data_IF_683459062131
#
_entry.id   IF_683459062131
#
_cell.length_a   1.000
_cell.length_b   1.000
_cell.length_c   1.000
_cell.angle_alpha   90.00
_cell.angle_beta   90.00
_cell.angle_gamma   90.00
#
_symmetry.space_group_name_H-M   'P 1'
#
loop_
_entity.id
_entity.type
_entity.pdbx_description
1 polymer ?
#
# COMPACT_ATOMS: atom_id res chain seq x y z
N UNK A 1 12.26 37.95 -4.06
CA UNK A 1 11.43 37.88 -3.51
C UNK A 1 10.78 36.36 -3.68
N UNK A 2 9.56 36.08 -4.86
CA UNK A 2 9.18 35.23 -4.70
C UNK A 2 10.14 34.09 -5.34
N UNK A 3 11.38 34.25 -6.04
CA UNK A 3 12.04 33.26 -6.27
C UNK A 3 12.47 32.40 -5.17
N UNK A 4 12.89 32.80 -3.89
CA UNK A 4 13.30 32.49 -2.41
C UNK A 4 12.17 31.50 -2.31
N UNK A 5 11.10 32.03 -2.58
CA UNK A 5 10.22 31.28 -2.06
C UNK A 5 9.67 29.82 -2.70
N UNK A 6 9.89 30.01 -3.64
CA UNK A 6 9.94 29.15 -4.67
C UNK A 6 10.87 27.94 -4.31
N UNK A 7 12.04 28.47 -4.05
CA UNK A 7 13.12 27.44 -3.55
C UNK A 7 12.97 26.59 -2.13
N UNK A 8 12.26 27.65 -1.77
CA UNK A 8 11.84 27.00 0.03
C UNK A 8 10.93 25.49 -0.52
N UNK A 9 9.92 26.03 -1.29
CA UNK A 9 9.10 24.79 -1.48
C UNK A 9 9.47 23.95 -2.15
N UNK A 10 10.27 23.49 -3.16
CA UNK A 10 11.17 23.44 -3.59
C UNK A 10 11.98 21.85 -3.10
N UNK A 11 12.39 22.74 -1.81
CA UNK A 11 12.88 21.76 -0.81
C UNK A 11 12.43 20.86 0.13
N UNK A 12 11.20 21.69 0.73
CA UNK A 12 10.16 20.91 0.92
C UNK A 12 10.00 19.57 0.45
N UNK A 13 9.88 19.79 -0.81
CA UNK A 13 9.09 18.37 -1.50
C UNK A 13 10.33 17.62 -1.76
N UNK A 14 11.05 17.90 -1.74
CA UNK A 14 12.53 16.86 -1.90
C UNK A 14 12.50 16.20 -0.57
N UNK A 15 12.27 16.72 0.60
CA UNK A 15 12.60 16.07 1.69
C UNK A 15 11.63 15.56 2.04
N UNK A 16 10.17 15.40 1.41
CA UNK A 16 9.29 14.60 1.68
C UNK A 16 9.20 13.41 0.59
N UNK A 17 10.11 13.60 -0.22
CA UNK A 17 10.49 12.32 -1.50
C UNK A 17 11.75 11.47 -0.70
N UNK A 18 12.19 12.07 0.16
CA UNK A 18 13.30 11.30 0.80
C UNK A 18 12.84 10.16 1.20
N UNK A 19 13.86 8.78 0.79
CA UNK A 19 13.45 7.34 1.23
C UNK A 19 13.20 7.53 3.01
N UNK A 20 12.47 7.12 3.77
CA UNK A 20 12.44 7.61 4.74
C UNK A 20 12.57 5.47 5.25
N UNK A 21 12.64 5.17 6.53
CA UNK A 21 12.74 3.74 6.60
C UNK A 21 11.08 3.34 6.31
N UNK A 22 11.00 2.92 5.35
CA UNK A 22 9.50 1.94 5.11
C UNK A 22 8.40 2.97 4.84
N UNK A 23 7.49 2.38 4.96
CA UNK A 23 5.91 3.03 4.33
C UNK A 23 5.63 3.64 5.69
N UNK A 24 4.52 4.77 5.85
CA UNK A 24 3.53 4.93 7.01
C UNK A 24 2.41 3.84 7.62
N UNK A 25 2.86 3.84 8.76
CA UNK A 25 1.85 3.08 9.53
C UNK A 25 0.40 3.55 9.84
N UNK A 26 -0.32 2.81 9.92
CA UNK A 26 -1.66 3.74 10.23
C UNK A 26 -2.50 2.63 11.09
N UNK A 27 -3.14 3.02 12.71
CA UNK A 27 -3.23 2.55 13.59
C UNK A 27 -4.98 2.12 13.06
N UNK A 28 -4.91 0.47 14.05
CA UNK A 28 -6.29 0.00 13.75
C UNK A 28 -7.19 0.75 13.70
N UNK A 29 -8.12 1.97 14.78
CA UNK A 29 -8.84 2.40 14.53
C UNK A 29 -8.89 3.19 13.00
N UNK A 30 -7.86 4.00 12.58
CA UNK A 30 -8.04 4.30 11.43
C UNK A 30 -8.25 3.32 10.15
N UNK A 31 -8.01 2.44 10.01
CA UNK A 31 -7.85 1.46 9.07
C UNK A 31 -9.21 1.15 9.19
N UNK A 32 -9.81 0.86 10.61
CA UNK A 32 -11.35 0.30 10.39
C UNK A 32 -12.20 1.12 9.81
N UNK A 33 -12.30 2.64 10.12
CA UNK A 33 -12.78 3.76 9.42
C UNK A 33 -12.84 3.71 8.38
N UNK A 34 -11.81 3.63 7.63
CA UNK A 34 -11.37 3.04 5.76
C UNK A 34 -12.27 2.11 5.83
N UNK A 35 -12.12 1.49 5.99
CA UNK A 35 -13.02 0.20 5.53
C UNK A 35 -14.48 0.24 5.42
N UNK A 36 -14.84 0.72 6.85
CA UNK A 36 -16.50 1.16 7.05
C UNK A 36 -16.67 2.17 5.92
N UNK A 37 -16.30 2.81 5.55
CA UNK A 37 -16.26 3.62 4.58
C UNK A 37 -15.97 3.17 3.16
N UNK A 38 -15.45 2.26 2.94
CA UNK A 38 -14.80 1.77 1.43
C UNK A 38 -14.43 2.26 0.61
N UNK A 39 -12.89 2.76 1.40
CA UNK A 39 -12.06 3.71 1.00
C UNK A 39 -10.75 3.66 0.90
N UNK A 40 -10.61 1.89 1.16
CA UNK A 40 -9.18 1.79 1.26
C UNK A 40 -9.13 0.44 0.54
N UNK A 41 -7.82 0.10 -0.11
CA UNK A 41 -7.69 -1.26 -0.55
C UNK A 41 -6.78 -2.10 0.08
N UNK A 42 -7.17 -3.39 0.14
CA UNK A 42 -6.61 -4.08 1.85
C UNK A 42 -5.79 -5.16 1.28
N UNK A 43 -4.46 -5.27 1.10
CA UNK A 43 -3.52 -6.57 0.35
C UNK A 43 -2.70 -6.92 1.69
N UNK A 44 -3.13 -8.19 1.40
CA UNK A 44 -2.43 -9.62 1.99
C UNK A 44 -1.04 -9.83 1.73
N UNK A 45 0.04 -9.81 2.36
CA UNK A 45 1.21 -9.94 1.29
C UNK A 45 1.85 -11.09 2.29
N UNK A 46 1.44 -12.02 2.49
CA UNK A 46 1.55 -13.55 3.51
C UNK A 46 1.56 -14.47 2.19
N UNK A 47 2.10 -15.02 2.44
CA UNK A 47 1.81 -16.59 1.70
C UNK A 47 0.61 -16.96 1.07
N UNK A 48 0.24 -17.58 -0.08
CA UNK A 48 -0.50 -18.10 -0.58
C UNK A 48 -1.68 -19.11 0.69
N UNK A 49 -0.92 -19.95 1.69
CA UNK A 49 -1.81 -20.95 2.50
C UNK A 49 -2.04 -20.35 3.23
N UNK A 50 -1.30 -19.05 4.48
CA UNK A 50 -2.23 -17.99 5.46
C UNK A 50 -2.87 -17.62 4.82
N UNK A 51 -3.43 -17.07 3.44
CA UNK A 51 -4.35 -16.08 3.16
C UNK A 51 -5.83 -17.18 3.17
N UNK A 52 -5.68 -18.70 2.46
CA UNK A 52 -6.48 -19.51 2.34
C UNK A 52 -7.10 -19.95 4.00
N UNK A 53 -6.41 -19.64 4.63
CA UNK A 53 -6.93 -20.01 6.15
C UNK A 53 -7.80 -19.31 6.39
N UNK A 54 -7.40 -18.05 6.54
CA UNK A 54 -8.42 -16.53 6.79
C UNK A 54 -7.61 -15.41 6.64
N UNK A 55 -8.42 -14.58 6.09
CA UNK A 55 -7.99 -13.14 5.63
C UNK A 55 -8.78 -12.22 5.58
N UNK A 56 -8.51 -11.15 5.81
CA UNK A 56 -9.37 -9.54 5.93
C UNK A 56 -10.13 -9.94 4.63
N UNK A 57 -11.71 -9.90 5.43
CA UNK A 57 -12.68 -9.95 3.73
C UNK A 57 -12.64 -8.58 3.19
N UNK A 58 -12.17 -8.76 1.66
CA UNK A 58 -12.56 -8.20 0.46
C UNK A 58 -10.65 -8.08 0.40
N UNK A 59 -9.84 -8.87 0.84
CA UNK A 59 -8.23 -8.43 1.03
C UNK A 59 -7.61 -9.22 0.09
N UNK A 60 -7.07 -8.50 -0.99
CA UNK A 60 -5.99 -8.90 -2.47
C UNK A 60 -5.12 -9.41 -1.93
N UNK A 61 -4.41 -10.70 -2.38
CA UNK A 61 -3.62 -11.21 -1.92
C UNK A 61 -2.56 -11.11 -3.21
N UNK A 62 -1.36 -10.78 -2.22
CA UNK A 62 0.02 -10.22 -3.36
C UNK A 62 1.19 -10.92 -2.42
N UNK A 63 1.69 -12.01 -2.47
CA UNK A 63 2.76 -12.50 -1.41
C UNK A 63 4.05 -11.95 -1.71
N UNK A 64 4.56 -12.09 -0.70
CA UNK A 64 6.30 -11.03 -0.55
C UNK A 64 6.92 -12.11 -1.75
N UNK A 65 7.00 -13.04 -2.02
CA UNK A 65 7.65 -14.06 -3.18
C UNK A 65 7.10 -14.07 -4.26
N UNK A 66 6.09 -12.90 -4.39
CA UNK A 66 5.33 -12.85 -6.06
C UNK A 66 5.57 -13.73 -6.74
N UNK A 67 6.70 -12.69 -7.65
CA UNK A 67 7.25 -13.74 -8.63
C UNK A 67 7.54 -15.15 -9.21
N UNK A 68 8.51 -15.43 -7.57
CA UNK A 68 8.97 -16.77 -7.32
C UNK A 68 7.54 -17.65 -6.95
N UNK A 69 6.76 -17.46 -6.09
CA UNK A 69 5.42 -18.64 -6.29
C UNK A 69 3.91 -18.28 -6.56
N UNK A 70 4.45 -17.09 -7.65
CA UNK A 70 2.98 -16.68 -7.53
C UNK A 70 2.92 -16.00 -8.78
N UNK A 71 4.29 -15.93 -9.81
CA UNK A 71 4.09 -15.43 -11.10
C UNK A 71 3.44 -15.10 -12.03
N UNK A 72 2.34 -15.76 -12.28
CA UNK A 72 0.89 -15.68 -13.48
C UNK A 72 0.09 -14.87 -12.97
N UNK A 73 -0.21 -14.47 -11.80
CA UNK A 73 -1.35 -13.81 -10.69
C UNK A 73 -0.27 -12.18 -10.24
N UNK A 74 0.49 -12.79 -10.20
CA UNK A 74 1.53 -11.25 -9.36
C UNK A 74 1.46 -10.14 -10.48
N UNK A 75 1.90 -10.45 -12.05
CA UNK A 75 1.30 -9.58 -12.67
C UNK A 75 -0.06 -8.69 -12.83
N UNK A 76 -0.72 -9.22 -12.89
CA UNK A 76 -2.49 -9.08 -12.84
C UNK A 76 -2.60 -8.15 -11.70
N UNK A 77 -2.33 -8.49 -10.39
CA UNK A 77 -2.40 -7.94 -8.76
C UNK A 77 -1.88 -7.10 -8.96
N UNK A 78 -0.59 -6.53 -9.61
CA UNK A 78 0.23 -5.91 -9.41
C UNK A 78 -0.74 -4.40 -10.51
N UNK A 79 -1.17 -4.80 -11.61
CA UNK A 79 -1.84 -3.65 -12.40
C UNK A 79 -3.13 -3.16 -11.79
N UNK A 80 -4.00 -4.18 -11.03
CA UNK A 80 -5.05 -3.80 -10.10
C UNK A 80 -4.63 -2.93 -9.18
N UNK A 81 -3.55 -2.93 -8.44
CA UNK A 81 -2.98 -1.88 -7.75
C UNK A 81 -3.04 -0.54 -7.78
N UNK A 82 -2.11 -0.50 -9.23
CA UNK A 82 -1.44 0.64 -9.73
C UNK A 82 -3.17 1.21 -10.23
N UNK A 83 -4.17 0.27 -10.54
CA UNK A 83 -5.25 1.07 -11.16
C UNK A 83 -6.33 1.81 -9.84
N UNK A 84 -5.86 1.61 -8.54
CA UNK A 84 -6.71 1.95 -7.12
C UNK A 84 -6.43 3.26 -7.54
N UNK A 85 -7.44 3.87 -7.29
CA UNK A 85 -7.63 5.01 -6.56
C UNK A 85 -8.00 5.18 -5.25
N UNK A 86 -7.95 4.71 -4.27
CA UNK A 86 -7.90 4.36 -2.84
C UNK A 86 -6.77 4.39 -2.51
N UNK A 87 -6.34 5.04 -1.28
CA UNK A 87 -5.18 4.78 -0.55
C UNK A 87 -5.06 2.76 -0.12
N UNK A 88 -4.04 2.37 -0.11
CA UNK A 88 -3.67 0.79 -0.37
C UNK A 88 -3.13 0.56 0.81
N UNK A 89 -3.05 -0.58 2.09
CA UNK A 89 -2.99 -0.78 3.01
C UNK A 89 -2.38 -2.63 3.07
N UNK A 90 -1.59 -2.42 3.23
CA UNK A 90 -0.78 -3.99 3.49
C UNK A 90 -0.91 -4.05 4.49
N UNK A 91 -0.63 -5.34 5.22
CA UNK A 91 -0.80 -6.23 6.23
C UNK A 91 0.00 -7.77 6.20
N UNK A 92 0.60 -8.05 6.91
CA UNK A 92 1.30 -9.30 6.89
C UNK A 92 0.93 -10.10 8.61
N UNK A 93 1.58 -11.31 9.23
CA UNK A 93 1.61 -11.91 10.00
C UNK A 93 2.83 -11.90 10.82
#
# INVERSE_FOLDING_TARGET
MAILVMLFAAFTFAAQLAPSAGAPRISQAEFKKLRAAKKVLVVDTRNEDAYRRGHIPGAILLPLEGLQVWPAEYAQTVETLKAAKTPIVTYCA
#
